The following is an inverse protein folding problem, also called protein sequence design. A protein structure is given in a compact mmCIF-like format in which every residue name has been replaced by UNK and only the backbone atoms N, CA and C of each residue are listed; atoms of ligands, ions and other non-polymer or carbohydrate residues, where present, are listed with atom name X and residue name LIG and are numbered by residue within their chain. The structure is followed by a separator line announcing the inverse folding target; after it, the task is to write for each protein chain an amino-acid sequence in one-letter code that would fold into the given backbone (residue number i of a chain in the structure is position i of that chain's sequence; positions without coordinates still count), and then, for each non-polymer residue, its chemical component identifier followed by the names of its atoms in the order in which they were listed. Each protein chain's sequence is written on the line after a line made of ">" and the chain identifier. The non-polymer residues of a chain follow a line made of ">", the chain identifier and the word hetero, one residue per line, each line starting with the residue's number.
data_IF_809360853127
#
_entry.id   IF_809360853127
#
_cell.length_a   1.000
_cell.length_b   1.000
_cell.length_c   1.000
_cell.angle_alpha   90.00
_cell.angle_beta   90.00
_cell.angle_gamma   90.00
#
_symmetry.space_group_name_H-M   'P 1'
#
loop_
_entity.id
_entity.type
_entity.pdbx_description
1 polymer ?
#
# COMPACT_ATOMS: atom_id res chain seq x y z
N UNK A 1 -8.25 15.18 7.66
CA UNK A 1 -6.55 14.68 7.76
C UNK A 1 -6.30 14.15 8.91
N UNK A 2 -6.71 13.60 10.18
CA UNK A 2 -6.18 12.93 11.13
C UNK A 2 -6.22 11.52 11.25
N UNK A 3 -7.76 10.37 10.70
CA UNK A 3 -7.40 9.46 11.00
C UNK A 3 -6.34 8.77 10.73
N UNK A 4 -6.45 8.67 8.97
CA UNK A 4 -5.39 8.11 8.62
C UNK A 4 -4.33 7.59 8.84
N UNK A 5 -3.56 8.98 8.81
CA UNK A 5 -2.10 8.85 9.45
C UNK A 5 -2.14 8.75 11.10
N UNK A 6 -3.18 8.87 11.74
CA UNK A 6 -2.78 8.15 13.09
C UNK A 6 -3.37 6.65 12.99
N UNK A 7 -3.95 6.36 12.09
CA UNK A 7 -3.66 4.73 12.01
C UNK A 7 -2.90 4.21 11.69
N UNK A 8 -1.89 5.11 10.47
CA UNK A 8 -0.59 4.67 10.22
C UNK A 8 0.29 4.54 11.32
N UNK A 9 0.35 5.90 11.82
CA UNK A 9 1.17 6.02 12.85
C UNK A 9 1.42 4.96 14.58
N UNK A 10 -0.03 4.95 14.46
CA UNK A 10 -0.29 3.31 15.60
C UNK A 10 0.22 1.80 15.06
N UNK A 11 -0.14 1.45 14.01
CA UNK A 11 0.29 0.71 12.82
C UNK A 11 1.89 0.35 12.91
N UNK A 12 2.47 1.50 12.58
CA UNK A 12 3.88 1.90 12.59
C UNK A 12 4.85 1.88 14.23
N UNK A 13 4.12 2.62 15.03
CA UNK A 13 4.62 1.96 16.75
C UNK A 13 4.50 0.83 16.67
N UNK A 14 3.23 0.10 16.52
CA UNK A 14 3.28 -1.67 17.19
C UNK A 14 4.31 -2.16 16.74
N UNK A 15 4.72 -2.02 15.06
CA UNK A 15 5.79 -2.22 14.36
C UNK A 15 6.93 -2.52 14.79
N UNK A 16 7.50 -1.06 15.27
CA UNK A 16 9.19 -0.72 15.61
C UNK A 16 8.86 -1.69 17.36
N UNK A 17 7.72 -1.95 18.03
CA UNK A 17 8.11 -2.71 19.36
C UNK A 17 8.43 -3.89 19.16
N UNK A 18 7.51 -4.46 17.79
CA UNK A 18 7.12 -5.70 18.06
C UNK A 18 8.34 -6.42 17.43
N UNK A 19 8.87 -5.46 16.70
CA UNK A 19 10.96 -5.55 16.14
C UNK A 19 11.53 -5.38 17.17
N UNK A 20 11.69 -4.23 18.15
CA UNK A 20 12.62 -4.19 19.37
C UNK A 20 12.61 -5.44 20.52
N UNK A 21 11.34 -5.28 20.45
CA UNK A 21 11.06 -7.11 21.53
C UNK A 21 11.47 -8.22 20.91
N UNK A 22 12.24 -8.28 19.65
CA UNK A 22 13.06 -9.79 19.16
C UNK A 22 11.55 -10.80 18.84
N UNK A 23 9.86 -10.23 18.99
CA UNK A 23 9.15 -11.47 18.66
C UNK A 23 9.18 -11.90 17.37
N UNK A 24 9.71 -11.45 16.31
CA UNK A 24 10.02 -11.96 15.48
C UNK A 24 11.40 -11.56 14.70
N UNK A 25 12.18 -12.57 13.90
CA UNK A 25 13.64 -12.44 13.04
C UNK A 25 12.76 -11.83 11.74
N UNK A 26 12.62 -10.58 12.06
CA UNK A 26 12.03 -9.61 11.21
C UNK A 26 13.20 -8.70 10.47
N UNK A 27 13.62 -9.20 9.23
CA UNK A 27 14.64 -8.71 8.35
C UNK A 27 14.82 -7.04 8.24
N UNK A 28 15.72 -6.40 8.40
CA UNK A 28 15.36 -4.52 8.05
C UNK A 28 14.44 -4.37 6.68
N UNK A 29 14.67 -5.21 5.68
CA UNK A 29 13.91 -5.49 5.00
C UNK A 29 12.49 -5.45 4.38
N UNK A 30 11.92 -6.14 5.16
CA UNK A 30 10.68 -6.86 5.36
C UNK A 30 10.24 -5.88 6.44
N UNK A 31 10.58 -4.70 7.36
CA UNK A 31 10.45 -3.99 7.97
C UNK A 31 9.83 -2.78 7.01
N UNK A 32 11.18 -2.29 6.62
CA UNK A 32 11.01 -1.22 5.35
C UNK A 32 9.65 -1.53 4.43
N UNK A 33 9.45 -2.71 3.95
CA UNK A 33 8.39 -2.92 2.85
C UNK A 33 6.87 -3.14 3.80
N UNK A 34 7.17 -3.36 4.97
CA UNK A 34 5.51 -3.52 5.54
C UNK A 34 5.11 -2.22 5.97
N UNK A 35 6.29 -1.22 6.24
CA UNK A 35 6.44 0.18 6.30
C UNK A 35 5.50 1.33 5.52
N UNK A 36 6.32 0.24 4.35
CA UNK A 36 5.78 1.05 2.78
C UNK A 36 4.17 0.86 2.62
N UNK A 37 4.43 -0.26 2.73
CA UNK A 37 3.03 -1.40 2.51
C UNK A 37 1.55 -0.85 3.19
N UNK A 38 1.80 -0.13 4.29
CA UNK A 38 1.15 0.14 5.11
C UNK A 38 0.95 1.83 5.14
N UNK A 39 1.63 2.70 4.68
CA UNK A 39 1.66 4.05 3.77
C UNK A 39 0.93 3.92 2.67
N UNK A 40 1.57 3.05 1.63
CA UNK A 40 0.62 2.78 0.21
C UNK A 40 -0.92 2.61 0.82
N UNK A 41 -1.41 1.80 1.62
CA UNK A 41 -2.43 1.52 2.03
C UNK A 41 -3.34 2.89 2.45
N UNK A 42 -2.57 3.69 3.04
CA UNK A 42 -2.99 4.81 3.63
C UNK A 42 -3.41 5.26 3.13
N UNK A 43 -2.43 5.98 1.97
CA UNK A 43 -2.73 7.15 0.69
C UNK A 43 -3.97 6.85 0.16
N UNK A 44 -3.88 5.58 -0.26
CA UNK A 44 -5.02 4.75 -1.42
C UNK A 44 -6.27 4.65 -0.25
N UNK A 45 -6.61 4.59 0.98
CA UNK A 45 -7.67 4.87 1.79
C UNK A 45 -8.33 6.07 1.33
N UNK A 46 -7.19 6.93 1.43
CA UNK A 46 -7.48 8.54 2.16
C UNK A 46 -8.30 9.01 0.86
N UNK A 47 -7.15 8.79 -0.18
CA UNK A 47 -8.45 9.27 -1.75
C UNK A 47 -9.61 8.79 -2.12
N UNK A 48 -9.44 7.17 -1.19
CA UNK A 48 -11.19 6.86 -1.50
C UNK A 48 -11.84 8.03 -1.05
N UNK A 49 -11.63 7.81 0.10
CA UNK A 49 -12.38 9.05 1.60
C UNK A 49 -12.41 10.36 0.96
N UNK A 50 -11.43 10.94 0.72
CA UNK A 50 -11.51 12.64 0.25
C UNK A 50 -12.09 12.94 -1.43
N UNK A 51 -12.28 11.63 -2.14
CA UNK A 51 -12.49 11.72 -3.56
C UNK A 51 -11.36 12.26 -4.36
N UNK A 52 -10.01 12.17 -3.83
CA UNK A 52 -8.94 12.56 -4.96
C UNK A 52 -8.30 11.60 -5.48
N UNK A 53 -8.59 12.11 -6.91
CA UNK A 53 -9.43 10.80 -7.62
C UNK A 53 -8.58 10.70 -8.94
N UNK A 54 -6.83 10.27 -8.58
CA UNK A 54 -6.21 9.77 -9.84
C UNK A 54 -5.18 8.38 -9.80
N UNK A 55 -4.67 8.63 -8.32
CA UNK A 55 -4.00 7.61 -7.64
C UNK A 55 -3.91 6.58 -6.10
N UNK A 56 -5.04 6.88 -5.94
CA UNK A 56 -5.08 6.16 -4.84
C UNK A 56 -6.14 4.99 -4.67
N UNK A 57 -6.39 4.50 -6.09
CA UNK A 57 -6.50 2.72 -6.25
C UNK A 57 -5.42 2.24 -6.29
N UNK A 58 -4.70 2.93 -7.01
CA UNK A 58 -3.37 2.07 -7.54
C UNK A 58 -2.50 2.13 -6.28
N UNK A 59 -2.20 3.71 -5.34
CA UNK A 59 -1.70 3.30 -4.10
C UNK A 59 -2.00 1.90 -2.96
N UNK A 60 -3.75 1.79 -3.25
CA UNK A 60 -4.45 0.96 -2.58
C UNK A 60 -3.66 -0.34 -2.56
N UNK A 61 -3.64 -0.58 -3.92
CA UNK A 61 -4.15 -2.34 -5.23
C UNK A 61 -2.05 -2.40 -4.57
N UNK A 62 -1.46 -1.36 -5.19
CA UNK A 62 -0.13 -1.94 -4.68
C UNK A 62 0.58 -1.87 -3.26
N UNK A 63 -0.23 -0.97 -2.45
CA UNK A 63 0.34 -1.28 -1.24
C UNK A 63 -0.02 -2.77 -0.55
N UNK A 64 -1.68 -3.50 -1.03
CA UNK A 64 -1.70 -4.93 -0.43
C UNK A 64 -0.91 -5.79 -1.27
N UNK A 65 -0.14 -5.58 -2.51
CA UNK A 65 1.10 -5.97 -2.79
C UNK A 65 2.37 -6.53 -1.78
N UNK A 66 2.60 -5.32 -2.02
CA UNK A 66 3.90 -5.38 -0.86
C UNK A 66 3.77 -5.73 0.58
N UNK A 67 2.35 -5.77 1.26
CA UNK A 67 2.20 -6.43 2.16
C UNK A 67 1.83 -7.65 2.45
N UNK A 68 1.94 -8.43 1.40
CA UNK A 68 1.58 -10.10 0.96
C UNK A 68 2.62 -10.55 0.82
N UNK A 69 3.72 -9.37 0.31
CA UNK A 69 5.32 -9.83 -0.14
C UNK A 69 6.33 -9.79 1.30
N UNK A 70 5.94 -8.51 2.27
CA UNK A 70 6.72 -8.64 2.98
C UNK A 70 6.34 -9.21 4.25
N UNK A 71 5.31 -9.97 4.02
CA UNK A 71 4.97 -11.36 5.12
C UNK A 71 5.01 -12.54 4.03
N UNK A 72 5.63 -12.41 3.03
CA UNK A 72 5.80 -13.97 2.50
C UNK A 72 4.03 -14.52 2.61
N UNK A 73 2.71 -13.99 2.38
CA UNK A 73 1.78 -14.22 2.65
C UNK A 73 1.34 -15.16 1.12
N UNK A 74 0.83 -16.34 1.13
CA UNK A 74 0.76 -17.17 0.21
C UNK A 74 2.00 -17.92 -0.11
N UNK A 75 3.53 -17.72 0.18
CA UNK A 75 4.32 -18.00 -0.15
C UNK A 75 4.86 -17.60 -1.35
N UNK A 76 4.86 -16.20 -1.55
CA UNK A 76 4.92 -15.33 -2.40
C UNK A 76 6.11 -14.67 -1.97
N UNK A 77 7.59 -14.80 -2.59
CA UNK A 77 8.77 -14.14 -2.78
C UNK A 77 8.89 -13.44 -3.93
N UNK A 78 8.61 -11.66 -3.85
CA UNK A 78 8.64 -10.74 -5.27
C UNK A 78 10.04 -10.56 -5.38
N UNK A 79 10.52 -10.60 -6.13
CA UNK A 79 11.98 -9.94 -6.42
C UNK A 79 11.62 -8.13 -6.62
N UNK A 80 12.54 -7.79 -6.53
CA UNK A 80 12.39 -5.95 -6.71
C UNK A 80 11.66 -5.83 -8.05
N UNK A 81 12.42 -6.68 -9.25
CA UNK A 81 11.70 -6.67 -10.53
C UNK A 81 10.41 -6.64 -10.72
N UNK A 82 9.74 -7.51 -10.16
CA UNK A 82 8.29 -7.95 -9.99
C UNK A 82 7.34 -6.60 -8.95
N UNK A 83 7.94 -6.56 -7.74
CA UNK A 83 7.34 -5.51 -7.19
C UNK A 83 7.15 -4.31 -7.93
N UNK A 84 8.48 -4.09 -9.09
CA UNK A 84 8.50 -2.86 -9.92
C UNK A 84 7.36 -2.64 -10.75
N UNK A 85 7.31 -4.02 -11.59
CA UNK A 85 6.07 -4.12 -12.63
C UNK A 85 4.67 -4.15 -11.90
N UNK A 86 4.70 -4.51 -11.09
CA UNK A 86 2.94 -4.23 -10.09
C UNK A 86 2.95 -2.92 -9.78
N UNK A 87 4.09 -2.16 -9.38
CA UNK A 87 3.63 -0.97 -9.18
C UNK A 87 3.10 -0.41 -10.22
N UNK A 88 3.82 -0.31 -11.73
CA UNK A 88 3.38 0.21 -12.52
C UNK A 88 1.98 -0.14 -12.91
N UNK A 89 1.68 -1.64 -12.82
CA UNK A 89 0.64 -2.27 -13.12
C UNK A 89 -0.79 -1.59 -12.34
N UNK A 90 -0.16 -0.87 -11.06
CA UNK A 90 -1.38 -0.48 -10.17
C UNK A 90 -1.31 1.02 -10.67
N UNK A 91 -0.43 1.91 -11.30
CA UNK A 91 -0.50 2.94 -12.00
C UNK A 91 -1.73 3.22 -12.87
N UNK A 92 -1.23 2.03 -14.15
CA UNK A 92 -2.37 2.02 -15.22
C UNK A 92 -3.75 1.09 -14.64
N UNK A 93 -3.91 0.50 -13.65
CA UNK A 93 -5.58 0.37 -12.71
C UNK A 93 -6.04 1.65 -12.49
N UNK A 94 -4.92 2.33 -12.00
CA UNK A 94 -5.62 3.89 -11.43
C UNK A 94 -6.02 4.91 -12.51
N UNK A 95 -5.32 4.86 -13.44
CA UNK A 95 -5.80 5.75 -14.68
C UNK A 95 -6.84 5.20 -15.07
N UNK A 96 -6.88 4.03 -15.49
CA UNK A 96 -7.85 3.26 -15.88
C UNK A 96 -9.11 3.40 -15.63
N UNK A 97 -9.23 2.90 -14.43
CA UNK A 97 -10.78 3.58 -13.68
C UNK A 97 -10.72 4.68 -13.61
N UNK A 98 -10.09 5.58 -13.35
CA UNK A 98 -10.49 7.44 -13.42
C UNK A 98 -10.86 8.24 -15.01
N UNK A 99 -10.53 7.20 -15.73
CA UNK A 99 -10.70 7.38 -17.18
C UNK A 99 -12.56 7.03 -17.59
N UNK A 100 -12.34 5.59 -17.38
CA UNK A 100 -13.89 5.06 -17.16
C UNK A 100 -15.10 5.12 -16.01
N UNK A 101 -14.16 6.07 -15.03
CA UNK A 101 -15.68 7.27 -14.05
C UNK A 101 -15.69 8.42 -14.60
N UNK A 102 -14.91 9.42 -15.67
CA UNK A 102 -14.67 10.27 -16.16
C UNK A 102 -15.44 10.11 -17.14
N UNK A 103 -16.01 8.64 -18.05
CA UNK A 103 -16.72 8.58 -19.01
C UNK A 103 -18.21 8.64 -18.63
N UNK A 104 -18.68 7.98 -17.22
CA UNK A 104 -19.81 8.16 -16.60
C UNK A 104 -20.44 9.64 -16.18
N UNK A 105 -19.68 10.43 -15.99
CA UNK A 105 -19.97 11.63 -14.54
C UNK A 105 -20.20 12.70 -16.33
N UNK A 106 -19.95 12.54 -17.64
CA UNK A 106 -20.32 13.85 -18.76
C UNK A 106 -21.16 12.82 -19.86
N UNK A 107 -22.47 13.18 -19.65
CA UNK A 107 -23.40 12.56 -20.42
C UNK A 107 -23.00 13.28 -22.01
#
# INVERSE_FOLDING_TARGET
>A
MRSGWAVFAILLGVLIIMGAVGVFEMSFGVFVEALLAFAFIADGVDGVVKNRRSLSLGSFVFGIFLLIDAFKLFGLDLTFGQLFVIFIASIFISIGTAMLRRKKVRP
#
